data_IF_188019898896
#
_entry.id   IF_188019898896
#
_cell.length_a   1.000
_cell.length_b   1.000
_cell.length_c   1.000
_cell.angle_alpha   90.00
_cell.angle_beta   90.00
_cell.angle_gamma   90.00
#
_symmetry.space_group_name_H-M   'P 1'
#
loop_
_entity.id
_entity.type
_entity.pdbx_description
1 polymer ?
#
# COMPACT_ATOMS: atom_id res chain seq x y z
N UNK A 1 -4.09 3.77 21.11
CA UNK A 1 -4.97 3.59 20.15
C UNK A 1 -4.28 3.32 18.87
N UNK A 2 -4.29 2.46 17.51
CA UNK A 2 -4.00 2.41 16.34
C UNK A 2 -5.23 1.93 15.80
N UNK A 3 -5.00 2.55 14.60
CA UNK A 3 -6.17 2.70 13.48
C UNK A 3 -5.37 1.55 12.43
N UNK A 4 -6.31 0.42 12.14
CA UNK A 4 -5.27 -0.84 11.56
C UNK A 4 -6.78 -0.49 9.97
N UNK A 5 -6.39 -1.17 8.42
CA UNK A 5 -6.83 -1.45 7.43
C UNK A 5 -6.52 -2.68 7.36
N UNK A 6 -7.56 -4.04 7.47
CA UNK A 6 -7.84 -4.97 7.36
C UNK A 6 -8.53 -5.30 5.61
N UNK A 7 -7.89 -6.15 4.86
CA UNK A 7 -7.89 -6.52 3.26
C UNK A 7 -8.35 -8.18 3.50
N UNK A 8 -9.35 -7.94 2.41
CA UNK A 8 -9.58 -9.55 2.69
C UNK A 8 -10.11 -10.02 1.42
N UNK A 9 -9.88 -11.11 0.64
CA UNK A 9 -9.62 -11.67 -0.56
C UNK A 9 -10.07 -13.06 -0.44
N UNK A 10 -11.25 -14.06 -0.50
CA UNK A 10 -11.43 -15.00 -0.79
C UNK A 10 -12.51 -16.07 -1.51
N UNK A 11 -12.70 -17.07 -1.57
CA UNK A 11 -14.39 -17.61 -2.15
C UNK A 11 -15.47 -17.20 -1.54
N UNK A 12 -16.49 -16.99 -2.02
CA UNK A 12 -17.57 -16.04 -1.37
C UNK A 12 -18.42 -17.17 -0.66
N UNK A 13 -19.22 -17.39 0.13
CA UNK A 13 -19.15 -18.08 1.23
C UNK A 13 -20.03 -17.39 2.73
N UNK A 14 -21.19 -18.26 3.41
CA UNK A 14 -21.72 -17.86 4.37
C UNK A 14 -20.75 -17.63 5.43
N UNK A 15 -20.73 -16.36 6.31
CA UNK A 15 -20.33 -15.98 7.88
C UNK A 15 -19.01 -15.50 7.30
N UNK A 16 -18.37 -15.32 6.39
CA UNK A 16 -17.52 -14.80 6.03
C UNK A 16 -17.19 -13.03 7.33
N UNK A 17 -18.58 -12.00 6.93
CA UNK A 17 -18.34 -10.85 7.63
C UNK A 17 -18.64 -11.22 9.00
N UNK A 18 -19.22 -12.19 9.64
CA UNK A 18 -19.50 -12.59 11.02
C UNK A 18 -17.80 -12.87 11.66
N UNK A 19 -17.37 -13.75 11.14
CA UNK A 19 -16.62 -14.73 11.77
C UNK A 19 -15.14 -13.30 11.84
N UNK A 20 -15.04 -12.23 10.82
CA UNK A 20 -14.08 -11.53 10.56
C UNK A 20 -14.69 -10.37 11.78
N UNK A 21 -16.12 -9.84 11.77
CA UNK A 21 -16.36 -8.82 13.12
C UNK A 21 -16.07 -9.16 14.06
N UNK A 22 -16.91 -10.34 14.30
CA UNK A 22 -16.96 -11.62 15.93
C UNK A 22 -15.14 -11.45 16.31
N UNK A 23 -14.29 -11.88 15.47
CA UNK A 23 -12.97 -11.98 15.49
C UNK A 23 -12.19 -10.33 16.25
N UNK A 24 -12.87 -9.18 15.44
CA UNK A 24 -12.27 -7.98 15.83
C UNK A 24 -12.92 -7.00 16.92
N UNK A 25 -14.31 -7.84 17.20
CA UNK A 25 -15.03 -7.38 18.64
C UNK A 25 -14.36 -8.04 19.80
N UNK A 26 -13.86 -9.83 19.82
CA UNK A 26 -13.38 -9.93 20.72
C UNK A 26 -11.42 -9.72 21.20
N UNK A 27 -11.12 -8.87 20.14
CA UNK A 27 -9.98 -8.51 20.37
C UNK A 27 -10.27 -7.11 20.64
N UNK A 28 -11.18 -6.56 21.27
CA UNK A 28 -11.37 -5.11 21.66
C UNK A 28 -10.84 -3.58 20.64
N UNK A 29 -11.45 -4.33 19.29
CA UNK A 29 -11.41 -3.67 18.48
C UNK A 29 -12.83 -3.09 17.51
N UNK A 30 -12.94 -1.63 17.19
CA UNK A 30 -13.79 -0.68 16.97
C UNK A 30 -13.89 -0.65 14.82
N UNK A 31 -15.13 -0.91 14.65
CA UNK A 31 -15.14 -0.83 13.34
C UNK A 31 -15.35 0.27 13.15
N UNK A 32 -14.86 1.52 12.36
CA UNK A 32 -14.76 2.98 12.07
C UNK A 32 -15.57 2.59 10.68
N UNK A 33 -14.97 1.79 9.49
CA UNK A 33 -15.87 1.82 8.38
C UNK A 33 -15.42 0.37 7.81
N UNK A 34 -16.62 -0.41 6.90
CA UNK A 34 -17.06 -1.61 6.40
C UNK A 34 -17.02 -1.64 5.27
N UNK A 35 -16.61 -1.76 3.97
CA UNK A 35 -17.04 -2.66 2.61
C UNK A 35 -16.77 -3.60 2.36
N UNK A 36 -17.67 -4.31 1.73
CA UNK A 36 -17.41 -5.33 1.04
C UNK A 36 -18.11 -5.94 0.13
N UNK A 37 -17.64 -6.56 -1.42
CA UNK A 37 -18.09 -6.62 -2.14
C UNK A 37 -18.36 -8.66 -2.91
N UNK A 38 -19.25 -8.62 -3.30
CA UNK A 38 -19.48 -10.51 -3.39
C UNK A 38 -19.77 -10.07 -4.97
N UNK A 39 -18.55 -11.13 -5.97
CA UNK A 39 -18.45 -10.82 -6.78
C UNK A 39 -19.19 -12.54 -7.42
N UNK A 40 -20.17 -12.46 -7.74
CA UNK A 40 -21.24 -13.74 -8.04
C UNK A 40 -20.92 -14.43 -9.42
N UNK A 41 -20.09 -13.64 -10.68
CA UNK A 41 -19.48 -14.33 -11.16
C UNK A 41 -18.46 -14.92 -11.58
N UNK A 42 -17.28 -14.53 -10.35
CA UNK A 42 -15.98 -15.52 -10.06
C UNK A 42 -16.26 -15.43 -8.97
N UNK A 43 -17.29 -15.84 -7.95
CA UNK A 43 -17.37 -16.37 -6.66
C UNK A 43 -16.54 -16.03 -6.02
N UNK A 44 -16.19 -14.88 -5.80
CA UNK A 44 -14.77 -14.24 -5.00
C UNK A 44 -15.75 -13.46 -4.04
N UNK A 45 -15.26 -13.12 -2.87
CA UNK A 45 -15.81 -12.36 -1.80
C UNK A 45 -14.34 -11.08 -1.80
N UNK A 46 -14.77 -10.03 -1.71
CA UNK A 46 -13.50 -8.81 -1.21
C UNK A 46 -14.43 -8.26 0.17
N UNK A 47 -13.39 -7.59 0.72
CA UNK A 47 -14.13 -7.06 2.30
C UNK A 47 -12.58 -6.14 2.39
N UNK A 48 -12.83 -4.79 2.58
CA UNK A 48 -12.16 -3.90 3.40
C UNK A 48 -12.97 -3.11 4.94
N UNK A 49 -11.96 -3.50 6.01
CA UNK A 49 -12.44 -3.06 6.94
C UNK A 49 -11.27 -2.41 7.53
N UNK A 50 -11.73 -0.36 8.07
CA UNK A 50 -10.92 0.30 9.03
C UNK A 50 -11.13 0.06 10.24
N UNK A 51 -10.65 -0.48 11.44
CA UNK A 51 -11.09 -0.25 13.08
C UNK A 51 -9.94 0.34 13.73
N UNK A 52 -10.10 0.66 14.64
CA UNK A 52 -9.29 1.18 16.33
C UNK A 52 -9.46 -0.01 16.86
N UNK A 53 -7.87 -0.38 17.09
CA UNK A 53 -7.63 -1.14 18.11
C UNK A 53 -7.57 0.10 19.14
N UNK A 54 -8.82 -0.27 20.21
CA UNK A 54 -9.06 0.48 21.48
C UNK A 54 -8.05 0.02 22.82
N UNK A 55 -8.02 -1.80 22.82
CA UNK A 55 -7.21 -1.73 23.81
C UNK A 55 -5.95 -1.79 24.05
N UNK A 56 -5.36 -1.69 22.60
CA UNK A 56 -4.13 -1.67 21.85
C UNK A 56 -3.15 -2.42 21.29
N UNK A 57 -3.95 -3.61 21.02
CA UNK A 57 -3.72 -4.78 20.43
C UNK A 57 -2.46 -4.69 19.30
N UNK A 58 -1.65 -4.60 19.50
CA UNK A 58 -0.56 -4.66 18.00
C UNK A 58 -1.07 -5.62 16.68
N UNK A 59 -0.55 -5.04 15.56
CA UNK A 59 -0.60 -6.13 14.28
C UNK A 59 -0.49 -7.34 14.38
N UNK A 60 1.17 -7.86 15.40
CA UNK A 60 1.06 -9.33 15.13
C UNK A 60 0.23 -9.93 16.16
N UNK A 61 -0.38 -9.67 17.05
CA UNK A 61 -1.31 -10.22 17.63
C UNK A 61 -2.47 -10.38 16.70
N UNK A 62 -2.94 -9.37 16.19
CA UNK A 62 -4.25 -9.24 15.50
C UNK A 62 -3.86 -10.09 14.15
N UNK A 63 -2.68 -10.30 13.69
CA UNK A 63 -2.31 -11.56 12.32
C UNK A 63 -2.39 -12.14 13.31
N UNK A 64 -1.98 -13.09 14.06
CA UNK A 64 -1.95 -14.15 14.98
C UNK A 64 -3.14 -14.63 15.06
N UNK A 65 -3.74 -13.93 15.17
CA UNK A 65 -5.39 -14.03 15.99
C UNK A 65 -6.07 -14.54 14.14
N UNK A 66 -6.26 -13.82 13.15
CA UNK A 66 -7.04 -13.81 12.30
C UNK A 66 -6.31 -15.16 11.31
N UNK A 67 -5.49 -15.77 11.69
CA UNK A 67 -4.57 -17.18 10.72
C UNK A 67 -5.41 -18.28 10.81
N UNK A 68 -6.10 -18.47 12.05
CA UNK A 68 -7.16 -19.81 12.28
C UNK A 68 -8.71 -19.40 11.21
N UNK A 69 -9.26 -18.23 11.24
CA UNK A 69 -10.34 -17.66 10.31
C UNK A 69 -9.60 -17.51 8.83
N UNK A 70 -8.79 -17.11 8.54
CA UNK A 70 -7.76 -17.04 7.38
C UNK A 70 -7.96 -18.42 6.82
N UNK A 71 -7.51 -19.29 7.69
CA UNK A 71 -7.10 -20.93 7.11
C UNK A 71 -8.58 -21.12 7.16
N UNK A 72 -9.94 -21.04 7.73
CA UNK A 72 -10.92 -21.91 7.63
C UNK A 72 -11.40 -21.49 5.96
N UNK A 73 -11.37 -20.23 5.50
CA UNK A 73 -12.49 -19.39 4.63
C UNK A 73 -10.89 -19.41 3.47
N UNK A 74 -10.15 -19.92 3.42
CA UNK A 74 -8.68 -19.61 2.35
C UNK A 74 -8.72 -18.43 1.88
N UNK A 75 -8.21 -17.21 2.84
CA UNK A 75 -8.52 -16.10 2.84
C UNK A 75 -7.13 -15.63 2.12
N UNK A 76 -6.95 -14.77 1.64
CA UNK A 76 -5.91 -13.67 1.24
C UNK A 76 -6.02 -12.52 2.16
N UNK A 77 -5.10 -12.67 3.35
CA UNK A 77 -5.04 -11.14 4.34
C UNK A 77 -4.07 -10.15 3.91
N UNK A 78 -4.38 -8.86 4.41
CA UNK A 78 -3.51 -7.86 4.41
C UNK A 78 -4.22 -6.98 5.45
N UNK A 79 -2.65 -6.99 6.72
CA UNK A 79 -2.94 -6.24 7.59
C UNK A 79 -2.38 -4.96 7.97
N UNK A 80 -2.71 -3.57 7.46
CA UNK A 80 -2.03 -2.37 7.34
C UNK A 80 -2.20 -1.39 8.53
N UNK A 81 -1.17 -0.86 9.12
CA UNK A 81 -1.20 0.39 10.59
C UNK A 81 -1.21 2.00 9.43
N UNK A 82 -2.35 2.60 9.43
CA UNK A 82 -2.52 3.84 9.15
C UNK A 82 -1.81 4.60 9.42
N UNK A 83 -0.95 4.82 10.34
CA UNK A 83 0.30 4.95 10.82
C UNK A 83 1.70 5.14 9.85
N UNK A 84 1.83 3.72 9.39
CA UNK A 84 2.77 3.40 8.34
C UNK A 84 2.62 4.14 6.87
N UNK A 85 3.47 4.80 6.31
CA UNK A 85 3.23 5.43 5.23
C UNK A 85 4.19 4.38 4.22
N UNK A 86 3.50 4.25 2.80
CA UNK A 86 3.77 3.61 1.89
C UNK A 86 4.96 4.27 1.63
N UNK A 87 6.32 3.32 1.20
CA UNK A 87 7.55 3.97 0.70
C UNK A 87 7.35 4.38 -1.12
N UNK A 88 8.21 4.83 -1.71
CA UNK A 88 7.00 4.93 -2.79
C UNK A 88 7.94 5.93 -3.71
N UNK A 89 8.98 5.11 -4.85
CA UNK A 89 9.40 5.65 -6.05
C UNK A 89 8.47 5.68 -7.00
N UNK A 90 8.77 7.44 -7.67
CA UNK A 90 8.11 7.66 -8.63
C UNK A 90 9.26 7.85 -9.97
N UNK A 91 8.70 8.03 -11.23
CA UNK A 91 9.31 7.44 -12.68
C UNK A 91 8.56 8.60 -13.09
N UNK A 92 9.54 9.42 -13.85
CA UNK A 92 8.94 10.62 -14.79
C UNK A 92 9.96 10.59 -16.06
N UNK A 93 9.48 10.76 -17.21
CA UNK A 93 10.20 11.11 -18.68
C UNK A 93 9.95 13.06 -18.74
N UNK A 94 10.01 13.34 -19.69
CA UNK A 94 9.79 14.17 -20.17
C UNK A 94 8.50 15.36 -20.02
N UNK A 95 7.53 14.54 -19.25
CA UNK A 95 6.26 15.24 -19.07
C UNK A 95 5.85 15.18 -17.50
N UNK A 96 6.51 16.06 -17.00
CA UNK A 96 5.98 16.24 -15.16
C UNK A 96 4.95 16.54 -14.90
N UNK A 97 3.37 16.42 -15.17
CA UNK A 97 2.36 16.48 -15.16
C UNK A 97 2.04 15.96 -14.09
N UNK A 98 1.97 14.80 -13.98
CA UNK A 98 1.78 14.36 -13.15
C UNK A 98 2.67 13.87 -11.82
N UNK A 99 4.32 14.44 -12.23
CA UNK A 99 4.84 14.50 -11.12
C UNK A 99 4.88 15.46 -9.97
N UNK A 100 4.27 16.44 -10.93
CA UNK A 100 4.19 18.23 -9.91
C UNK A 100 2.97 17.93 -9.15
N UNK A 101 1.91 17.22 -9.78
CA UNK A 101 0.35 16.78 -8.73
C UNK A 101 1.01 16.23 -7.55
N UNK A 102 1.44 15.11 -8.16
CA UNK A 102 2.15 14.13 -6.95
C UNK A 102 2.91 14.77 -5.96
N UNK A 103 3.74 15.82 -5.94
CA UNK A 103 4.84 16.54 -5.13
C UNK A 103 3.87 17.33 -4.44
N UNK A 104 3.29 17.77 -4.95
CA UNK A 104 2.28 18.98 -4.67
C UNK A 104 0.91 18.25 -3.60
N UNK A 105 0.47 17.07 -4.09
CA UNK A 105 -0.81 16.72 -2.71
C UNK A 105 0.35 16.02 -1.53
N UNK A 106 1.78 15.16 -1.97
CA UNK A 106 2.96 14.70 -0.83
C UNK A 106 3.36 15.80 -0.24
N UNK A 107 3.58 17.25 -0.79
CA UNK A 107 3.96 18.51 0.10
C UNK A 107 2.72 18.89 0.82
N UNK A 108 1.71 19.00 0.76
CA UNK A 108 0.12 19.10 1.32
C UNK A 108 -0.02 18.16 2.29
N UNK A 109 0.17 17.15 2.55
CA UNK A 109 -0.17 15.72 3.06
C UNK A 109 -1.29 15.14 2.73
N UNK A 110 -2.35 15.99 1.72
CA UNK A 110 -3.17 15.20 0.81
C UNK A 110 -2.59 13.32 0.42
N UNK A 111 -1.59 13.22 0.05
CA UNK A 111 -1.36 11.99 -0.07
C UNK A 111 0.37 11.57 0.60
N UNK A 112 -0.14 10.65 2.07
CA UNK A 112 0.72 10.52 3.16
C UNK A 112 1.48 9.29 2.78
N UNK A 113 2.81 9.13 2.02
CA UNK A 113 3.64 8.53 1.34
C UNK A 113 4.53 8.81 2.19
N UNK A 114 5.76 8.14 1.67
CA UNK A 114 7.24 8.59 1.39
C UNK A 114 7.84 9.14 0.35
N UNK A 115 7.79 9.46 -0.25
CA UNK A 115 8.97 9.38 -1.71
C UNK A 115 10.07 8.99 -1.37
N UNK A 116 10.72 8.17 -1.87
CA UNK A 116 11.61 7.20 -1.87
C UNK A 116 13.13 8.03 -2.87
N UNK A 117 12.41 8.55 -3.87
CA UNK A 117 13.25 8.88 -4.76
C UNK A 117 12.62 9.30 -6.28
N UNK A 118 12.77 9.95 -7.36
CA UNK A 118 12.81 9.83 -8.73
C UNK A 118 13.59 9.61 -9.43
N UNK A 119 13.08 8.77 -10.32
CA UNK A 119 13.81 8.16 -11.41
C UNK A 119 13.62 8.78 -12.43
N UNK A 120 14.76 9.62 -13.73
CA UNK A 120 14.39 9.91 -14.98
C UNK A 120 14.85 9.38 -15.88
N UNK A 121 14.68 9.18 -16.94
CA UNK A 121 15.68 9.21 -18.24
C UNK A 121 15.67 10.39 -19.10
N UNK A 122 15.72 11.27 -18.49
CA UNK A 122 16.17 12.59 -18.75
C UNK A 122 16.45 13.67 -17.25
N UNK A 123 17.27 14.76 -17.33
CA UNK A 123 17.27 15.50 -15.96
C UNK A 123 16.54 16.57 -16.07
N UNK A 124 15.43 16.85 -17.04
CA UNK A 124 14.24 18.12 -17.09
C UNK A 124 13.60 18.72 -15.88
N UNK A 125 13.53 17.35 -15.26
CA UNK A 125 12.47 17.69 -13.53
C UNK A 125 13.68 17.53 -12.46
N UNK A 126 14.76 17.34 -12.21
CA UNK A 126 16.26 17.45 -11.56
C UNK A 126 15.96 18.49 -10.39
N UNK A 127 15.79 19.58 -11.14
CA UNK A 127 15.78 20.95 -10.07
C UNK A 127 14.40 20.99 -9.67
N UNK A 128 13.88 20.50 -9.83
CA UNK A 128 12.03 20.64 -9.06
C UNK A 128 12.22 19.55 -7.99
N UNK A 129 13.16 18.07 -8.31
CA UNK A 129 13.08 16.87 -7.32
C UNK A 129 14.01 17.48 -6.25
N UNK A 130 15.03 17.79 -6.62
CA UNK A 130 15.72 18.16 -5.73
C UNK A 130 15.80 19.33 -4.82
N UNK A 131 15.17 20.37 -5.37
CA UNK A 131 14.33 21.42 -4.27
C UNK A 131 13.43 20.54 -3.42
N UNK A 132 12.52 19.44 -3.47
CA UNK A 132 11.85 19.35 -2.15
C UNK A 132 12.73 18.14 -1.64
N UNK A 133 14.04 18.20 -1.73
CA UNK A 133 15.10 17.08 -0.33
C UNK A 133 15.17 15.67 -1.08
N UNK A 134 14.17 15.62 -2.32
CA UNK A 134 13.83 13.75 -2.65
C UNK A 134 15.57 13.79 -3.46
N UNK A 135 15.52 12.25 -3.39
CA UNK A 135 16.75 11.83 -4.29
C UNK A 135 16.64 11.62 -5.81
N UNK A 136 16.77 12.28 -6.43
CA UNK A 136 17.03 11.88 -7.90
C UNK A 136 18.26 11.54 -8.75
N UNK A 137 17.59 9.95 -9.64
CA UNK A 137 18.34 9.56 -10.25
C UNK A 137 17.77 9.27 -11.41
N UNK A 138 19.20 9.95 -12.56
CA UNK A 138 19.10 9.42 -13.83
C UNK A 138 19.54 8.81 -14.61
N UNK A 139 18.97 7.64 -15.24
CA UNK A 139 19.22 6.22 -16.23
C UNK A 139 18.64 6.34 -17.70
N UNK A 140 19.93 6.96 -17.86
CA UNK A 140 19.96 6.82 -19.47
C UNK A 140 19.48 5.42 -20.31
N UNK A 141 18.57 5.32 -21.02
CA UNK A 141 17.56 4.41 -21.18
C UNK A 141 17.80 4.22 -23.42
N UNK A 142 18.03 3.53 -23.87
CA UNK A 142 18.49 3.05 -25.11
C UNK A 142 17.94 1.80 -25.89
N UNK A 143 17.98 1.44 -26.55
CA UNK A 143 17.41 0.13 -27.08
C UNK A 143 18.71 -0.64 -27.17
N UNK A 144 19.79 -0.89 -26.64
CA UNK A 144 20.85 -1.62 -26.64
C UNK A 144 21.36 -1.90 -24.91
N UNK A 145 20.85 -0.77 -24.36
CA UNK A 145 20.96 -0.89 -23.30
C UNK A 145 20.36 -1.32 -21.96
N UNK A 146 18.14 -1.45 -22.47
CA UNK A 146 17.62 -1.37 -21.87
C UNK A 146 17.61 -2.33 -21.01
N UNK A 147 17.82 -3.31 -21.13
CA UNK A 147 18.21 -4.87 -19.90
C UNK A 147 18.72 -3.68 -18.79
N UNK A 148 20.08 -3.85 -18.88
CA UNK A 148 21.00 -2.99 -18.15
C UNK A 148 20.11 -1.90 -17.16
N UNK A 149 19.69 -0.63 -17.66
CA UNK A 149 19.08 0.19 -17.20
C UNK A 149 17.17 -0.52 -16.61
N UNK A 150 16.93 -1.50 -16.85
CA UNK A 150 15.76 -2.17 -15.91
C UNK A 150 16.42 -3.03 -15.14
N UNK A 151 17.32 -3.10 -14.73
CA UNK A 151 18.21 -3.81 -13.64
C UNK A 151 18.95 -2.63 -12.43
N UNK A 152 19.48 -1.75 -13.00
CA UNK A 152 19.73 -0.72 -12.51
C UNK A 152 18.28 0.19 -11.71
N UNK A 153 17.63 0.07 -12.50
CA UNK A 153 15.98 0.72 -11.52
C UNK A 153 15.80 -0.25 -10.64
N UNK A 154 15.39 -1.99 -10.90
CA UNK A 154 15.42 -2.75 -10.12
C UNK A 154 16.12 -2.39 -8.38
N UNK A 155 17.41 -2.18 -9.29
CA UNK A 155 18.49 -1.95 -7.55
C UNK A 155 17.93 -0.96 -6.65
N UNK A 156 18.14 0.33 -6.98
CA UNK A 156 17.01 1.45 -6.65
C UNK A 156 15.91 0.85 -5.94
N UNK A 157 14.84 0.23 -6.87
CA UNK A 157 13.44 -0.35 -5.98
C UNK A 157 13.72 -1.16 -4.41
N UNK A 158 14.93 -2.11 -4.88
CA UNK A 158 15.21 -3.04 -3.92
C UNK A 158 16.09 -2.05 -2.64
N UNK A 159 16.62 -1.38 -3.02
CA UNK A 159 17.55 -0.45 -1.74
C UNK A 159 16.76 0.51 -1.21
N UNK A 160 15.62 0.93 -1.86
CA UNK A 160 15.16 2.16 -0.75
C UNK A 160 13.98 1.46 0.04
N UNK A 161 13.48 0.19 -0.71
CA UNK A 161 12.64 -0.86 0.22
C UNK A 161 11.13 -0.92 0.19
#
# INVERSE_FOLDING_TARGET
MHTYVLTVTCKSTRGIVAALSGYLAEQGCNIIDSSQFDDLQTGLFFMRISFISEEGVGRPALEEGLKPIAGKFAMETALHDQSERTKVLLMVSRFGHCLNDLLYRWKIGALPIDIVGVVSNHFDYQKVVVNHDIPFHCIKVTKENKPKAEAQLLDFVEQTG
#
